data_IF_580775952143
#
_entry.id   IF_580775952143
#
_cell.length_a   1.000
_cell.length_b   1.000
_cell.length_c   1.000
_cell.angle_alpha   90.00
_cell.angle_beta   90.00
_cell.angle_gamma   90.00
#
_symmetry.space_group_name_H-M   'P 1'
#
loop_
_entity.id
_entity.type
_entity.pdbx_description
1 polymer ?
#
# COMPACT_ATOMS: atom_id res chain seq x y z
N UNK A 1 -2.16 23.91 -9.68
CA UNK A 1 -1.59 22.09 -9.83
C UNK A 1 -2.06 21.94 -7.81
N UNK A 2 -2.29 20.30 -7.95
CA UNK A 2 -2.89 19.98 -6.17
C UNK A 2 -1.11 20.60 -5.17
N UNK A 3 -1.44 20.34 -4.02
CA UNK A 3 -0.43 20.39 -3.28
C UNK A 3 -0.26 19.63 -2.19
N UNK A 4 0.24 19.58 -1.89
CA UNK A 4 0.46 18.31 -0.50
C UNK A 4 0.18 18.89 0.73
N UNK A 5 -0.49 18.53 1.51
CA UNK A 5 -0.65 19.40 2.92
C UNK A 5 -0.07 18.29 4.05
N UNK A 6 -0.02 16.92 4.04
CA UNK A 6 1.06 16.48 4.73
C UNK A 6 0.73 14.79 4.36
N UNK A 7 1.79 13.78 5.06
CA UNK A 7 1.60 13.04 4.96
C UNK A 7 1.89 12.06 6.09
N UNK A 8 1.98 10.54 6.33
CA UNK A 8 1.79 9.65 7.29
C UNK A 8 2.57 8.34 6.93
N UNK A 9 3.31 7.83 7.62
CA UNK A 9 3.81 5.99 7.31
C UNK A 9 2.59 5.67 7.20
N UNK A 10 2.45 4.30 6.67
CA UNK A 10 1.45 3.76 7.46
C UNK A 10 1.55 2.23 7.53
N UNK A 11 0.35 1.16 7.93
CA UNK A 11 1.21 -0.05 8.91
C UNK A 11 2.14 0.29 10.02
N UNK A 12 3.08 -0.93 9.94
CA UNK A 12 4.07 -0.64 11.39
C UNK A 12 5.00 -0.59 10.74
N UNK A 13 6.11 0.91 10.75
CA UNK A 13 7.23 1.15 10.43
C UNK A 13 8.00 0.43 11.30
N UNK A 14 9.39 0.02 10.64
CA UNK A 14 10.61 -0.50 10.89
C UNK A 14 11.58 0.65 11.86
N UNK A 15 12.56 0.06 12.19
CA UNK A 15 13.42 1.34 13.10
C UNK A 15 14.50 1.98 12.10
N UNK A 16 14.25 1.43 10.68
CA UNK A 16 15.09 2.07 9.74
C UNK A 16 14.28 3.22 9.08
N UNK A 17 12.74 2.85 8.82
CA UNK A 17 12.04 3.26 7.73
C UNK A 17 12.21 5.11 8.07
N UNK A 18 12.39 5.69 6.95
CA UNK A 18 12.09 7.70 7.22
C UNK A 18 10.75 7.86 6.36
N UNK A 19 10.22 8.82 7.01
CA UNK A 19 8.96 9.73 5.96
C UNK A 19 9.38 11.22 6.45
N UNK A 20 9.64 12.03 5.29
CA UNK A 20 9.09 13.11 5.66
C UNK A 20 8.47 14.29 4.80
N UNK A 21 7.65 15.04 5.48
CA UNK A 21 7.27 16.49 4.33
C UNK A 21 7.53 17.47 4.01
N UNK A 22 8.36 18.41 3.46
CA UNK A 22 9.11 19.63 3.51
C UNK A 22 8.22 20.51 2.17
N UNK A 23 7.24 21.10 2.41
CA UNK A 23 6.43 22.11 1.23
C UNK A 23 5.93 21.09 0.39
N UNK A 24 6.01 21.18 -1.04
CA UNK A 24 5.54 20.15 -1.57
C UNK A 24 6.24 18.88 -2.16
N UNK A 25 7.28 18.43 -1.34
CA UNK A 25 8.31 17.17 -1.45
C UNK A 25 8.11 16.21 -0.05
N UNK A 26 7.83 14.65 -0.61
CA UNK A 26 7.92 13.87 0.57
C UNK A 26 8.71 13.30 0.14
N UNK A 27 9.94 12.92 1.20
CA UNK A 27 10.87 12.45 1.31
C UNK A 27 10.79 10.76 1.83
N UNK A 28 11.26 9.71 1.93
CA UNK A 28 10.90 8.59 2.44
C UNK A 28 12.78 7.75 2.05
N UNK A 29 12.60 6.89 3.24
CA UNK A 29 13.83 6.24 2.98
C UNK A 29 12.98 4.37 3.10
N UNK A 30 13.05 3.74 2.96
CA UNK A 30 12.12 2.21 3.60
C UNK A 30 12.70 0.94 2.95
N UNK A 31 13.00 -0.11 3.99
CA UNK A 31 13.06 -1.66 3.98
C UNK A 31 11.99 -2.05 3.41
N UNK A 32 12.85 -2.83 2.02
CA UNK A 32 10.94 -3.14 1.35
C UNK A 32 11.13 -4.77 1.10
N UNK A 33 12.41 -5.16 1.80
CA UNK A 33 12.76 -7.00 1.33
C UNK A 33 11.43 -7.73 1.75
N UNK A 34 10.93 -8.19 0.70
CA UNK A 34 9.37 -9.42 0.99
C UNK A 34 8.42 -8.91 1.80
N UNK A 35 8.44 -7.40 1.76
CA UNK A 35 7.56 -6.57 2.36
C UNK A 35 6.91 -5.41 1.61
N UNK A 36 5.88 -4.79 1.27
CA UNK A 36 5.19 -3.83 0.90
C UNK A 36 5.55 -2.96 1.85
N UNK A 37 5.88 -1.94 2.07
CA UNK A 37 6.39 -0.41 2.59
C UNK A 37 4.82 0.68 1.54
N UNK A 38 4.41 1.39 2.63
CA UNK A 38 3.43 2.53 2.21
C UNK A 38 3.39 3.87 2.92
N UNK A 39 2.87 4.79 2.30
CA UNK A 39 2.44 5.98 2.92
C UNK A 39 1.73 6.52 2.48
N UNK A 40 1.28 7.37 3.04
CA UNK A 40 -0.62 7.86 2.83
C UNK A 40 0.07 9.31 2.50
N UNK A 41 -0.42 10.04 1.47
CA UNK A 41 -0.15 11.96 1.42
C UNK A 41 -1.94 12.42 1.08
N UNK A 42 -2.05 13.41 1.88
CA UNK A 42 -2.97 14.65 1.96
C UNK A 42 -2.32 15.89 1.07
N UNK A 43 -3.43 15.31 -0.25
CA UNK A 43 -3.57 16.30 -1.41
C UNK A 43 -4.68 17.65 -1.18
N UNK A 44 -4.56 19.02 -1.59
CA UNK A 44 -5.58 19.73 -2.06
C UNK A 44 -5.46 19.98 -3.73
N UNK A 45 -6.51 19.98 -4.05
CA UNK A 45 -6.94 20.45 -5.88
C UNK A 45 -7.42 19.22 -6.50
N UNK A 46 -7.27 19.48 -7.47
CA UNK A 46 -7.96 18.43 -8.39
C UNK A 46 -6.59 17.10 -8.68
N UNK A 47 -7.80 16.41 -8.31
CA UNK A 47 -7.27 14.46 -8.87
C UNK A 47 -6.64 14.49 -9.96
N UNK A 48 -7.63 15.11 -10.82
CA UNK A 48 -6.87 14.92 -12.40
C UNK A 48 -5.81 15.43 -12.82
N UNK A 49 -5.68 16.71 -12.03
CA UNK A 49 -3.96 17.13 -12.10
C UNK A 49 -3.13 16.83 -11.62
N UNK A 50 -3.02 15.89 -10.99
CA UNK A 50 -2.25 15.42 -9.83
C UNK A 50 -0.99 14.49 -10.64
N UNK A 51 0.00 15.26 -10.76
CA UNK A 51 1.06 14.20 -10.91
C UNK A 51 2.45 14.28 -10.00
N UNK A 52 3.09 13.20 -9.45
CA UNK A 52 3.84 12.74 -8.62
C UNK A 52 5.26 12.61 -9.58
N UNK A 53 6.19 13.35 -9.60
CA UNK A 53 7.28 13.27 -10.15
C UNK A 53 8.56 12.39 -8.82
N UNK A 54 8.63 11.39 -8.82
CA UNK A 54 9.28 10.41 -8.32
C UNK A 54 10.99 10.18 -8.84
N UNK A 55 11.74 10.20 -7.77
CA UNK A 55 13.18 9.71 -7.72
C UNK A 55 13.75 8.91 -6.21
N UNK A 56 14.44 7.84 -7.10
CA UNK A 56 14.74 7.01 -6.42
C UNK A 56 15.95 6.84 -6.21
N UNK A 57 16.74 7.21 -5.30
CA UNK A 57 18.32 7.07 -5.88
C UNK A 57 18.95 5.50 -5.77
N UNK A 58 19.78 5.66 -6.37
CA UNK A 58 20.64 4.16 -6.87
C UNK A 58 20.63 3.61 -5.04
N UNK A 59 20.91 2.30 -4.87
CA UNK A 59 21.08 1.55 -3.71
C UNK A 59 21.59 0.05 -3.80
N UNK A 60 22.40 -0.07 -2.91
CA UNK A 60 22.85 -1.55 -3.25
C UNK A 60 22.03 -2.57 -2.11
N UNK A 61 21.70 -3.50 -2.34
CA UNK A 61 20.80 -4.19 -1.69
C UNK A 61 21.69 -4.87 -0.13
N UNK A 62 21.00 -4.47 0.65
CA UNK A 62 21.20 -4.43 2.73
C UNK A 62 20.46 -5.46 3.01
N UNK A 63 21.34 -6.44 4.09
CA UNK A 63 19.93 -6.99 4.96
C UNK A 63 21.18 -8.53 4.97
N UNK A 64 21.03 -9.14 6.30
CA UNK A 64 21.00 -10.35 7.00
C UNK A 64 20.06 -10.82 6.82
N UNK A 65 19.25 -11.37 6.32
CA UNK A 65 18.21 -12.42 5.98
C UNK A 65 18.97 -13.59 6.29
N UNK A 66 18.50 -14.81 7.59
CA UNK A 66 19.41 -16.02 7.96
C UNK A 66 19.86 -16.84 6.91
N UNK A 67 19.38 -16.52 5.54
CA UNK A 67 19.20 -17.27 4.26
C UNK A 67 19.38 -16.16 2.93
N UNK A 68 20.80 -15.87 2.87
CA UNK A 68 21.17 -15.08 1.76
C UNK A 68 21.06 -15.67 0.38
N UNK A 69 20.03 -15.77 -0.24
CA UNK A 69 19.53 -16.27 -1.71
C UNK A 69 20.29 -15.83 -3.22
N UNK A 70 20.87 -14.79 -3.23
CA UNK A 70 21.85 -14.08 -3.75
C UNK A 70 22.37 -13.01 -3.42
N UNK A 71 23.72 -13.16 -4.16
CA UNK A 71 24.65 -12.10 -3.65
C UNK A 71 23.58 -10.45 -3.47
N UNK A 72 24.23 -9.59 -2.71
CA UNK A 72 23.20 -8.58 -3.21
C UNK A 72 23.76 -7.50 -4.57
N UNK A 73 22.70 -7.38 -5.20
CA UNK A 73 22.27 -6.36 -6.13
C UNK A 73 22.80 -4.92 -6.17
N UNK A 74 23.15 -4.19 -7.09
CA UNK A 74 23.10 -3.12 -6.88
C UNK A 74 21.74 -2.32 -8.23
N UNK A 75 20.81 -1.30 -7.71
CA UNK A 75 19.82 -0.85 -7.94
C UNK A 75 20.01 0.15 -8.56
N UNK A 76 20.24 0.52 -9.91
CA UNK A 76 20.07 1.82 -10.45
C UNK A 76 19.06 3.07 -9.96
N UNK A 77 19.63 4.23 -10.05
CA UNK A 77 18.64 5.45 -10.05
C UNK A 77 17.67 5.35 -11.01
N UNK A 78 16.32 5.72 -10.38
CA UNK A 78 15.13 6.11 -11.38
C UNK A 78 14.27 6.93 -11.42
N UNK A 79 14.19 7.82 -12.23
CA UNK A 79 12.93 9.31 -12.32
C UNK A 79 11.96 8.57 -13.10
N UNK A 80 11.14 8.97 -12.12
CA UNK A 80 9.67 8.51 -13.19
C UNK A 80 8.31 9.51 -12.35
N UNK A 81 7.03 9.72 -13.45
CA UNK A 81 6.15 10.32 -13.19
C UNK A 81 5.17 9.58 -12.81
N UNK A 82 4.01 9.59 -11.71
CA UNK A 82 3.41 8.63 -11.49
C UNK A 82 1.97 9.56 -11.60
N UNK A 83 0.89 8.85 -12.29
CA UNK A 83 -0.89 9.53 -11.99
C UNK A 83 -1.49 9.03 -11.51
N UNK A 84 -2.46 9.80 -10.15
CA UNK A 84 -3.54 9.21 -9.91
C UNK A 84 -4.92 8.68 -10.73
N UNK A 85 -5.11 7.79 -10.43
CA UNK A 85 -6.00 7.27 -11.03
C UNK A 85 -7.44 7.75 -10.93
N UNK A 86 -8.43 7.16 -11.44
CA UNK A 86 -9.64 7.96 -11.65
C UNK A 86 -9.48 7.65 -10.05
N UNK A 87 -11.19 8.17 -9.45
CA UNK A 87 -11.46 8.34 -8.17
C UNK A 87 -12.52 7.22 -8.48
N UNK A 88 -13.00 6.06 -7.76
CA UNK A 88 -13.71 4.86 -8.17
C UNK A 88 -15.00 5.89 -7.99
N UNK A 89 -16.27 5.40 -9.31
CA UNK A 89 -17.50 6.21 -9.59
C UNK A 89 -16.88 7.34 -10.39
N UNK A 90 -15.86 7.73 -10.54
CA UNK A 90 -15.76 8.78 -11.12
C UNK A 90 -14.68 8.45 -13.00
N UNK A 91 -14.95 9.19 -13.70
CA UNK A 91 -14.17 8.99 -15.44
C UNK A 91 -12.69 9.53 -15.62
N UNK A 92 -12.47 10.48 -14.90
CA UNK A 92 -11.77 11.20 -14.35
C UNK A 92 -10.30 10.97 -14.04
N UNK A 93 -9.88 10.02 -14.63
CA UNK A 93 -8.50 9.84 -13.80
C UNK A 93 -7.48 10.66 -14.62
N UNK A 94 -6.39 10.60 -13.97
CA UNK A 94 -5.26 11.23 -14.72
C UNK A 94 -4.26 10.30 -16.16
N UNK A 95 -4.28 11.22 -16.87
CA UNK A 95 -3.64 10.42 -18.49
C UNK A 95 -2.34 10.04 -17.29
N UNK A 96 -1.89 8.90 -17.45
CA UNK A 96 -0.57 8.37 -16.87
C UNK A 96 -0.83 7.03 -16.39
N UNK A 97 0.79 6.37 -16.11
CA UNK A 97 0.55 5.15 -15.39
C UNK A 97 0.43 5.59 -13.97
N UNK A 98 -0.38 4.92 -12.96
CA UNK A 98 -0.19 4.57 -11.80
C UNK A 98 0.83 4.28 -10.93
N UNK A 99 1.62 3.13 -11.59
CA UNK A 99 2.30 2.04 -11.29
C UNK A 99 3.64 2.33 -12.18
N UNK A 100 5.33 1.90 -11.89
CA UNK A 100 6.46 2.01 -12.16
C UNK A 100 6.36 0.60 -11.63
N UNK A 101 7.35 -0.27 -12.77
CA UNK A 101 7.81 -1.46 -12.36
C UNK A 101 9.53 -1.79 -13.12
N UNK A 102 10.51 -1.98 -11.75
CA UNK A 102 11.88 -2.34 -11.99
C UNK A 102 11.60 -4.09 -12.01
N UNK A 103 12.38 -4.07 -13.48
CA UNK A 103 12.94 -5.45 -13.70
C UNK A 103 14.33 -5.93 -13.91
N UNK A 104 14.64 -5.84 -12.46
CA UNK A 104 15.99 -6.59 -11.83
C UNK A 104 16.29 -8.34 -12.18
N UNK A 105 16.52 -8.49 -13.56
CA UNK A 105 16.37 -10.02 -13.50
C UNK A 105 14.89 -10.81 -12.89
N UNK A 106 14.68 -11.90 -12.82
CA UNK A 106 13.73 -12.40 -11.99
C UNK A 106 12.92 -11.64 -11.24
N UNK A 107 13.61 -10.80 -10.61
CA UNK A 107 12.98 -10.13 -9.63
C UNK A 107 11.90 -8.84 -9.94
N UNK A 108 10.70 -8.72 -9.60
CA UNK A 108 9.64 -7.11 -9.90
C UNK A 108 9.22 -6.43 -8.87
N UNK A 109 9.88 -5.52 -8.68
CA UNK A 109 9.41 -4.60 -7.73
C UNK A 109 8.66 -3.85 -8.57
N UNK A 110 8.23 -2.77 -7.66
CA UNK A 110 6.86 -2.02 -8.13
C UNK A 110 6.76 -0.19 -7.47
N UNK A 111 6.55 0.53 -8.05
CA UNK A 111 6.25 1.56 -6.68
C UNK A 111 4.38 2.04 -7.42
N UNK A 112 4.03 2.14 -7.04
CA UNK A 112 2.09 2.37 -6.83
C UNK A 112 1.66 3.69 -6.38
N UNK A 113 0.86 4.33 -7.05
CA UNK A 113 0.06 5.42 -6.12
C UNK A 113 -1.43 4.40 -6.40
N UNK A 114 -2.19 5.01 -5.19
CA UNK A 114 -3.34 4.53 -5.25
C UNK A 114 -4.55 5.86 -4.86
N UNK A 115 -5.58 6.00 -5.52
CA UNK A 115 -6.73 7.14 -4.72
C UNK A 115 -7.08 6.50 -3.78
N UNK A 116 -7.49 7.52 -2.60
CA UNK A 116 -8.17 7.03 -1.64
C UNK A 116 -9.09 7.90 -1.50
N UNK A 117 -10.10 7.59 -1.21
CA UNK A 117 -11.37 8.67 -0.59
C UNK A 117 -11.27 8.43 0.82
N UNK A 118 -10.86 9.15 1.44
CA UNK A 118 -10.98 9.29 2.93
C UNK A 118 -10.01 8.01 3.90
N UNK A 119 -9.04 8.33 4.43
CA UNK A 119 -8.33 7.00 5.17
C UNK A 119 -9.29 6.98 6.30
N UNK A 120 -9.31 5.52 5.93
CA UNK A 120 -10.58 5.04 7.56
C UNK A 120 -9.18 4.34 8.08
N UNK A 121 -9.13 4.32 9.82
CA UNK A 121 -8.15 3.53 10.19
C UNK A 121 -9.20 2.56 10.88
N UNK A 122 -10.59 2.67 10.70
CA UNK A 122 -11.92 2.12 11.37
C UNK A 122 -12.85 1.91 10.20
N UNK A 123 -13.25 0.42 10.07
CA UNK A 123 -14.35 0.14 9.26
C UNK A 123 -14.80 -0.75 9.69
N UNK A 124 -16.68 -0.40 9.69
CA UNK A 124 -17.48 -1.43 10.27
C UNK A 124 -18.16 -2.10 8.66
N UNK A 125 -17.92 -3.53 9.18
CA UNK A 125 -18.57 -4.58 8.24
C UNK A 125 -19.69 -4.98 8.57
N UNK A 126 -20.94 -5.34 7.85
CA UNK A 126 -22.25 -5.67 8.36
C UNK A 126 -22.72 -7.11 7.13
N UNK A 127 -22.26 -8.18 8.07
CA UNK A 127 -22.96 -9.74 7.28
C UNK A 127 -24.32 -9.87 8.05
N UNK A 128 -24.97 -10.51 7.09
CA UNK A 128 -25.67 -11.57 7.31
C UNK A 128 -26.25 -12.87 6.93
N UNK A 129 -26.09 -14.06 7.55
CA UNK A 129 -26.02 -15.32 6.92
C UNK A 129 -27.63 -15.74 6.93
N UNK A 130 -28.29 -16.42 6.26
CA UNK A 130 -29.47 -17.18 5.88
C UNK A 130 -29.24 -18.57 5.60
N UNK A 131 -28.45 -19.23 5.75
CA UNK A 131 -28.22 -20.40 6.10
C UNK A 131 -28.85 -21.27 7.22
N UNK A 132 -29.34 -22.70 7.06
CA UNK A 132 -29.93 -23.05 8.11
C UNK A 132 -28.97 -24.45 8.74
N UNK A 133 -27.70 -24.52 8.53
CA UNK A 133 -26.96 -25.32 9.15
C UNK A 133 -25.60 -24.93 9.77
N UNK A 134 -24.85 -25.38 10.17
CA UNK A 134 -23.77 -25.03 11.39
C UNK A 134 -22.89 -24.63 10.44
N UNK A 135 -22.22 -23.49 10.05
CA UNK A 135 -21.33 -22.64 9.31
C UNK A 135 -20.02 -21.91 10.41
N UNK A 136 -19.07 -22.16 9.69
CA UNK A 136 -18.09 -21.15 10.23
C UNK A 136 -17.42 -20.38 9.18
N UNK A 137 -17.38 -18.80 9.94
CA UNK A 137 -16.55 -17.77 9.41
C UNK A 137 -15.10 -17.03 9.85
N UNK A 138 -14.90 -16.35 9.10
CA UNK A 138 -13.63 -15.60 9.96
C UNK A 138 -13.72 -14.44 8.16
N UNK A 139 -13.19 -13.52 8.96
CA UNK A 139 -12.95 -12.29 8.62
C UNK A 139 -11.65 -12.22 8.15
N UNK A 140 -11.22 -12.01 6.71
CA UNK A 140 -9.82 -11.92 6.00
C UNK A 140 -10.22 -9.95 5.85
N UNK A 141 -9.10 -9.65 6.09
CA UNK A 141 -9.15 -8.06 5.84
C UNK A 141 -7.51 -7.64 4.93
N UNK A 142 -7.19 -7.29 3.76
CA UNK A 142 -6.00 -6.65 3.05
C UNK A 142 -5.49 -5.25 3.47
N UNK A 143 -5.07 -5.03 4.47
CA UNK A 143 -4.36 -3.44 4.87
C UNK A 143 -3.99 -2.63 3.75
N UNK A 144 -4.19 -1.54 4.07
CA UNK A 144 -3.83 -0.59 3.44
C UNK A 144 -2.26 -0.64 2.42
N UNK A 145 -1.97 -1.30 3.67
CA UNK A 145 0.09 -1.12 3.38
C UNK A 145 0.30 -2.91 2.80
N UNK A 146 -1.04 -3.49 2.23
CA UNK A 146 -0.65 -5.04 1.67
C UNK A 146 -0.75 -6.04 3.10
N UNK A 147 -0.75 -5.64 4.11
CA UNK A 147 -0.27 -7.00 5.11
C UNK A 147 -2.59 -7.31 5.72
N UNK A 148 -2.25 -8.79 5.53
CA UNK A 148 -3.62 -9.29 5.56
C UNK A 148 -3.75 -9.82 7.45
N UNK A 149 -4.65 -9.45 7.49
CA UNK A 149 -5.36 -9.63 9.08
C UNK A 149 -6.47 -10.55 9.61
N UNK A 150 -6.76 -11.73 9.87
CA UNK A 150 -7.77 -12.74 10.38
C UNK A 150 -8.09 -12.57 11.35
N UNK A 151 -9.43 -12.73 11.35
CA UNK A 151 -10.06 -12.95 12.80
C UNK A 151 -10.18 -14.32 13.65
N UNK A 152 -10.48 -14.66 14.65
CA UNK A 152 -11.01 -16.20 15.23
C UNK A 152 -11.96 -16.09 14.29
N UNK A 153 -11.98 -17.53 14.10
CA UNK A 153 -13.19 -18.36 13.35
C UNK A 153 -14.46 -17.98 14.32
N UNK A 154 -15.51 -17.43 13.94
CA UNK A 154 -16.57 -17.97 14.41
C UNK A 154 -18.31 -18.76 13.77
N UNK A 155 -18.32 -19.32 14.97
CA UNK A 155 -19.42 -20.34 14.68
C UNK A 155 -20.55 -20.02 14.62
N UNK A 156 -21.80 -20.44 13.71
CA UNK A 156 -23.05 -19.69 13.76
C UNK A 156 -23.77 -21.13 13.31
N UNK A 157 -25.04 -20.75 13.63
CA UNK A 157 -25.35 -22.00 14.23
C UNK A 157 -25.27 -23.05 15.06
N UNK A 158 -25.48 -23.61 15.93
CA UNK A 158 -25.42 -24.63 17.34
C UNK A 158 -26.54 -25.84 17.15
N UNK A 159 -26.00 -26.44 18.31
CA UNK A 159 -26.62 -27.65 18.58
C UNK A 159 -28.14 -27.18 19.14
N UNK A 160 -29.37 -27.80 18.34
CA UNK A 160 -30.34 -27.73 18.98
C UNK A 160 -30.32 -28.23 20.67
N UNK A 161 -31.17 -27.23 21.01
CA UNK A 161 -31.39 -27.77 22.86
C UNK A 161 -31.70 -29.14 22.88
N UNK A 162 -31.45 -29.79 23.30
CA UNK A 162 -31.88 -31.13 23.80
C UNK A 162 -32.99 -30.99 24.47
#
# INVERSE_FOLDING_TARGET
GAKLVSGRLTGTPLPADRFGVDGNVASFDFTTRGSRRSFALVLEGDPAAVRLDTEIASAVEYGTAPTQVRTPQQFAAAEFTLALPAAPGTSAGARGGNEHVFHEGDYRDSVRVDYLEGLRDDVTFRFTDFGQDEDWYYLRVEQIDGHLAWSSPWWVGGEKPR
#
